data_IF_296047459925
#
_entry.id   IF_296047459925
#
_cell.length_a   1.000
_cell.length_b   1.000
_cell.length_c   1.000
_cell.angle_alpha   90.00
_cell.angle_beta   90.00
_cell.angle_gamma   90.00
#
_symmetry.space_group_name_H-M   'P 1'
#
loop_
_entity.id
_entity.type
_entity.pdbx_description
1 polymer ?
#
# COMPACT_ATOMS: atom_id res chain seq x y z
N UNK A 1 -1.51 9.76 -6.62
CA UNK A 1 -1.52 8.97 -5.93
C UNK A 1 -2.87 9.00 -5.27
N UNK A 2 -3.46 7.95 -4.84
CA UNK A 2 -4.73 8.30 -4.24
C UNK A 2 -4.97 8.33 -2.96
N UNK A 3 -6.16 9.44 -2.68
CA UNK A 3 -6.17 9.50 -1.32
C UNK A 3 -6.83 8.35 -0.30
N UNK A 4 -7.34 8.69 0.76
CA UNK A 4 -8.03 7.32 1.25
C UNK A 4 -9.56 7.16 0.90
N UNK A 5 -10.35 8.75 0.45
CA UNK A 5 -11.64 8.55 0.09
C UNK A 5 -11.59 8.30 -1.44
N UNK A 6 -10.45 8.60 -2.50
CA UNK A 6 -10.24 7.78 -3.68
C UNK A 6 -10.37 6.35 -3.47
N UNK A 7 -9.04 5.92 -2.74
CA UNK A 7 -9.04 4.22 -2.63
C UNK A 7 -9.94 3.54 -2.02
N UNK A 8 -10.69 4.34 -1.31
CA UNK A 8 -12.05 3.47 -0.69
C UNK A 8 -13.17 3.38 -2.18
N UNK A 9 -13.33 4.48 -2.58
CA UNK A 9 -14.61 4.31 -4.00
C UNK A 9 -13.78 3.42 -4.76
N UNK A 10 -12.70 3.61 -5.38
CA UNK A 10 -11.92 2.17 -5.79
C UNK A 10 -12.53 1.15 -5.85
N UNK A 11 -12.43 0.57 -4.33
CA UNK A 11 -12.15 -0.83 -3.65
C UNK A 11 -13.49 -1.11 -3.60
N UNK A 12 -14.20 -0.11 -3.64
CA UNK A 12 -15.85 -0.49 -3.51
C UNK A 12 -16.49 -0.53 -5.03
N UNK A 13 -16.01 0.03 -5.79
CA UNK A 13 -16.58 0.03 -7.54
C UNK A 13 -16.33 -0.94 -7.68
N UNK A 14 -14.73 -1.75 -7.89
CA UNK A 14 -14.07 -2.42 -9.01
C UNK A 14 -13.64 -3.69 -7.58
N UNK A 15 -14.26 -4.88 -7.46
CA UNK A 15 -14.42 -5.87 -6.45
C UNK A 15 -13.26 -6.88 -6.48
N UNK A 16 -12.61 -6.56 -8.20
CA UNK A 16 -11.83 -7.57 -8.54
C UNK A 16 -10.17 -6.66 -8.77
N UNK A 17 -10.32 -5.41 -7.90
CA UNK A 17 -8.76 -5.12 -6.98
C UNK A 17 -8.41 -5.56 -6.16
N UNK A 18 -7.53 -5.94 -5.77
CA UNK A 18 -6.83 -6.31 -4.62
C UNK A 18 -5.92 -5.73 -4.38
N UNK A 19 -5.84 -4.36 -3.61
CA UNK A 19 -4.91 -3.87 -2.94
C UNK A 19 -3.10 -5.12 -2.84
N UNK A 20 -2.41 -4.10 -2.41
CA UNK A 20 -0.55 -4.85 -2.66
C UNK A 20 -0.35 -4.10 -1.52
N UNK A 21 0.27 -4.35 -0.53
CA UNK A 21 1.23 -3.86 0.74
C UNK A 21 2.63 -4.55 -0.01
N UNK A 22 3.35 -3.36 -0.66
CA UNK A 22 4.66 -3.36 -0.98
C UNK A 22 5.63 -3.57 -0.20
N UNK A 23 6.70 -3.92 0.61
CA UNK A 23 7.66 -3.91 1.31
C UNK A 23 8.74 -3.04 0.63
N UNK A 24 9.52 -2.14 1.58
CA UNK A 24 10.17 -1.36 0.66
C UNK A 24 11.54 -1.78 1.68
N UNK A 25 12.69 -0.51 1.26
CA UNK A 25 13.74 -1.24 2.31
C UNK A 25 13.64 -1.14 3.76
N UNK A 26 12.86 0.32 4.06
CA UNK A 26 12.68 0.81 5.44
C UNK A 26 11.37 0.90 6.33
N UNK A 27 10.32 0.93 4.96
CA UNK A 27 8.94 1.07 5.53
C UNK A 27 7.79 -0.12 4.31
N UNK A 28 6.84 0.66 4.50
CA UNK A 28 5.66 -0.05 3.73
C UNK A 28 4.58 1.07 3.18
N UNK A 29 4.03 0.37 1.72
CA UNK A 29 3.43 1.65 1.07
C UNK A 29 2.34 0.41 0.60
N UNK A 30 1.08 0.99 0.42
CA UNK A 30 -0.03 0.55 -0.28
C UNK A 30 -0.11 1.03 -1.88
N UNK A 31 -0.52 -0.08 -2.50
CA UNK A 31 -0.52 0.17 -4.01
C UNK A 31 -2.03 -0.51 -4.44
N UNK A 32 -2.83 0.46 -5.04
CA UNK A 32 -4.12 0.11 -5.18
C UNK A 32 -4.42 0.62 -7.03
N UNK A 33 -4.12 -0.45 -7.94
CA UNK A 33 -4.29 -0.48 -9.67
C UNK A 33 -3.41 0.45 -9.68
N UNK A 34 -2.09 0.14 -9.55
CA UNK A 34 -0.89 0.93 -9.66
C UNK A 34 -0.89 2.14 -9.14
N UNK A 35 -1.83 2.36 -8.18
CA UNK A 35 -1.48 3.72 -7.52
C UNK A 35 -0.86 3.56 -6.01
N UNK A 36 -0.35 4.54 -6.00
CA UNK A 36 0.00 4.23 -4.19
C UNK A 36 -0.77 5.46 -3.10
N UNK A 37 -1.29 5.00 -2.09
CA UNK A 37 -1.87 6.09 -1.29
C UNK A 37 -1.09 7.05 -0.89
N UNK A 38 -1.57 8.38 -1.03
CA UNK A 38 -0.96 9.83 -0.44
C UNK A 38 -1.33 9.66 1.05
N UNK A 39 0.02 10.64 1.47
CA UNK A 39 0.18 10.44 3.18
C UNK A 39 -1.23 11.41 3.36
N UNK A 40 -1.23 11.77 4.52
CA UNK A 40 -2.11 12.92 4.80
C UNK A 40 -2.41 14.04 4.94
N UNK A 41 -0.79 14.35 4.83
CA UNK A 41 -0.35 15.37 4.77
C UNK A 41 0.76 15.62 3.50
N UNK A 42 -0.05 16.34 2.23
CA UNK A 42 1.54 16.54 0.89
C UNK A 42 2.85 16.42 1.64
N UNK A 43 4.09 15.75 1.02
CA UNK A 43 5.56 16.18 1.33
C UNK A 43 6.03 16.74 -0.18
N UNK A 44 6.97 17.41 0.23
CA UNK A 44 7.90 18.24 -0.84
C UNK A 44 8.99 17.31 -0.77
N UNK A 45 9.61 16.60 -2.03
CA UNK A 45 8.73 16.24 -3.02
C UNK A 45 7.56 15.13 -2.55
N UNK A 46 6.33 14.99 -3.25
CA UNK A 46 5.45 13.83 -2.99
C UNK A 46 6.04 13.02 -2.96
N UNK A 47 5.47 12.06 -1.78
CA UNK A 47 5.82 10.42 -1.46
C UNK A 47 4.58 9.97 -0.77
N UNK A 48 4.48 8.54 -1.42
CA UNK A 48 3.76 7.76 -1.13
C UNK A 48 3.30 7.88 0.34
N UNK A 49 2.33 7.67 1.03
CA UNK A 49 1.92 6.61 2.52
C UNK A 49 2.84 5.83 3.19
N UNK A 50 3.97 6.41 3.78
CA UNK A 50 4.72 5.07 5.00
C UNK A 50 4.34 4.07 5.80
N UNK A 51 4.24 3.12 5.79
CA UNK A 51 3.71 2.40 7.30
C UNK A 51 4.98 1.52 7.50
N UNK A 52 5.10 2.04 8.81
CA UNK A 52 6.72 1.53 9.80
C UNK A 52 6.60 -0.41 9.46
N UNK A 53 5.31 -1.10 9.81
CA UNK A 53 5.29 -2.36 10.28
C UNK A 53 4.37 -2.81 9.18
N UNK A 54 4.00 -4.10 8.51
CA UNK A 54 3.05 -4.40 7.29
C UNK A 54 2.33 -5.16 8.03
N UNK A 55 1.77 -4.85 9.79
CA UNK A 55 0.78 -5.04 10.25
C UNK A 55 -0.04 -3.31 10.23
N UNK A 56 0.96 -2.55 10.54
CA UNK A 56 0.29 -1.05 10.46
C UNK A 56 -0.19 -0.61 9.01
N UNK A 57 0.30 -1.49 7.59
CA UNK A 57 -0.41 -1.27 6.63
C UNK A 57 -1.59 -1.95 6.31
N UNK A 58 -1.81 -3.04 7.22
CA UNK A 58 -2.78 -4.42 6.83
C UNK A 58 -4.02 -3.61 7.73
N UNK A 59 -3.37 -2.96 9.20
CA UNK A 59 -4.83 -2.28 10.05
C UNK A 59 -5.08 -0.94 9.11
N UNK A 60 -4.26 -0.23 8.58
CA UNK A 60 -5.06 0.71 7.83
C UNK A 60 -6.41 0.23 6.56
N UNK A 61 -5.64 -0.99 5.79
CA UNK A 61 -6.25 -1.49 4.99
C UNK A 61 -7.94 -1.55 5.87
N UNK A 62 -8.10 -2.48 6.71
CA UNK A 62 -8.98 -2.85 7.72
C UNK A 62 -9.76 -1.71 8.25
N UNK A 63 -9.26 -1.10 8.83
CA UNK A 63 -9.64 0.28 9.68
C UNK A 63 -10.21 1.32 8.79
N UNK A 64 -9.25 1.85 8.15
CA UNK A 64 -9.18 3.49 7.37
C UNK A 64 -10.46 3.31 6.08
N UNK A 65 -9.90 2.45 5.35
CA UNK A 65 -10.33 1.88 4.01
C UNK A 65 -11.73 0.78 4.20
N UNK A 66 -11.83 0.29 5.26
CA UNK A 66 -12.83 -0.80 5.57
C UNK A 66 -13.07 -2.03 4.40
N UNK A 67 -11.43 -2.06 3.81
CA UNK A 67 -11.88 -3.24 3.37
C UNK A 67 -11.36 -4.68 3.72
N UNK A 68 -12.22 -5.58 3.46
CA UNK A 68 -12.24 -7.00 3.99
C UNK A 68 -11.74 -7.98 2.78
N UNK A 69 -11.40 -7.73 1.58
CA UNK A 69 -11.02 -8.62 0.86
C UNK A 69 -9.42 -9.11 1.03
N UNK A 70 -9.26 -9.42 -0.20
CA UNK A 70 -7.56 -10.42 0.12
C UNK A 70 -6.72 -9.12 -0.17
N UNK A 71 -5.77 -9.62 0.28
CA UNK A 71 -4.33 -8.43 0.10
C UNK A 71 -3.08 -9.31 -0.15
N UNK A 72 -2.63 -8.98 -1.81
CA UNK A 72 -1.59 -9.07 -1.91
C UNK A 72 -0.26 -8.27 -1.00
N UNK A 73 0.65 -9.36 -0.41
CA UNK A 73 2.37 -8.57 -0.13
C UNK A 73 3.55 -8.99 -0.88
N UNK A 74 3.90 -8.09 -1.58
CA UNK A 74 5.02 -7.67 -2.10
C UNK A 74 6.19 -7.28 -1.37
N UNK A 75 7.46 -8.27 -1.42
CA UNK A 75 8.17 -7.74 -0.54
C UNK A 75 9.45 -7.25 -1.63
N UNK A 76 9.98 -6.20 -1.99
CA UNK A 76 10.87 -5.57 -2.26
C UNK A 76 12.56 -6.00 -1.64
N UNK A 77 13.35 -6.62 -1.67
CA UNK A 77 14.45 -7.00 -1.63
C UNK A 77 15.46 -7.06 -2.47
N UNK A 78 15.95 -5.34 -2.25
CA UNK A 78 17.21 -5.62 -3.30
C UNK A 78 18.53 -6.56 -3.47
N UNK A 79 18.37 -7.03 -1.98
CA UNK A 79 19.52 -8.21 -1.55
C UNK A 79 19.31 -9.69 -2.18
N UNK A 80 17.93 -9.80 -2.16
CA UNK A 80 17.32 -11.06 -2.99
C UNK A 80 18.16 -11.68 -4.11
N UNK A 81 17.74 -10.47 -4.83
CA UNK A 81 18.59 -10.65 -6.33
C UNK A 81 19.91 -11.44 -6.38
N UNK A 82 20.14 -10.99 -5.33
CA UNK A 82 21.80 -11.52 -5.45
C UNK A 82 21.51 -12.82 -4.64
N UNK A 83 20.86 -12.88 -4.26
CA UNK A 83 21.00 -14.22 -3.15
C UNK A 83 21.25 -15.34 -3.63
N UNK A 84 21.30 -14.50 -3.80
CA UNK A 84 21.60 -15.13 -3.91
C UNK A 84 21.69 -15.83 -4.18
N UNK A 85 22.06 -15.28 -4.40
CA UNK A 85 22.11 -15.87 -4.92
C UNK A 85 22.49 -16.39 -4.46
#
# INVERSE_FOLDING_TARGET
MLTAPQAKVLLDYDPTLIPVILGCQNHFEIVINGDSIAPQRMTTPPQARQFKTLAAAYSYLRTFLDYRGDVFIRLSDPTTGTGDA
#
